data_IF_242748402557
#
_entry.id   IF_242748402557
#
_cell.length_a   1.000
_cell.length_b   1.000
_cell.length_c   1.000
_cell.angle_alpha   90.00
_cell.angle_beta   90.00
_cell.angle_gamma   90.00
#
_symmetry.space_group_name_H-M   'P 1'
#
loop_
_entity.id
_entity.type
_entity.pdbx_description
1 polymer ?
#
# COMPACT_ATOMS: atom_id res chain seq x y z
N UNK A 1 3.10 -12.85 33.80
CA UNK A 1 3.79 -14.14 32.27
C UNK A 1 3.43 -13.34 31.09
N UNK A 2 5.12 -12.94 31.22
CA UNK A 2 5.81 -11.41 30.29
C UNK A 2 6.26 -12.08 29.26
N UNK A 3 5.98 -11.28 27.92
CA UNK A 3 7.23 -10.54 27.13
C UNK A 3 8.12 -12.20 26.41
N UNK A 4 7.02 -12.82 26.27
CA UNK A 4 8.06 -14.36 25.19
C UNK A 4 7.56 -14.16 24.11
N UNK A 5 6.17 -13.34 23.48
CA UNK A 5 5.22 -13.31 22.14
C UNK A 5 6.41 -12.21 21.07
N UNK A 6 7.18 -11.74 21.59
CA UNK A 6 8.35 -11.63 20.40
C UNK A 6 9.39 -12.16 19.81
N UNK A 7 9.64 -13.70 20.51
CA UNK A 7 10.66 -14.29 20.47
C UNK A 7 10.46 -15.08 18.89
N UNK A 8 8.49 -15.33 18.54
CA UNK A 8 8.53 -16.67 17.52
C UNK A 8 8.21 -14.94 16.46
N UNK A 9 8.77 -15.78 15.12
CA UNK A 9 8.47 -14.87 13.93
C UNK A 9 7.25 -14.19 13.66
N UNK A 10 7.14 -13.74 13.25
CA UNK A 10 5.28 -13.02 13.28
C UNK A 10 5.60 -12.16 12.24
N UNK A 11 4.53 -12.37 10.86
CA UNK A 11 4.24 -11.55 9.98
C UNK A 11 3.83 -10.09 10.04
N UNK A 12 4.30 -9.40 9.86
CA UNK A 12 4.30 -7.83 9.68
C UNK A 12 3.21 -7.70 9.13
N UNK A 13 2.22 -7.19 9.95
CA UNK A 13 1.16 -6.43 9.70
C UNK A 13 0.68 -5.30 8.48
N UNK A 14 0.63 -5.55 7.19
CA UNK A 14 0.40 -4.62 5.96
C UNK A 14 -1.05 -4.45 5.95
N UNK A 15 -1.59 -2.96 5.78
CA UNK A 15 -2.27 -2.18 5.44
C UNK A 15 -2.46 -2.23 3.86
N UNK A 16 -3.17 -2.49 3.28
CA UNK A 16 -3.39 -2.66 1.81
C UNK A 16 -4.23 -1.37 1.88
N UNK A 17 -4.55 -0.32 1.24
CA UNK A 17 -5.42 0.72 1.29
C UNK A 17 -5.32 1.79 -0.27
N UNK A 18 -6.39 2.24 -0.52
CA UNK A 18 -6.64 2.90 -1.60
C UNK A 18 -7.47 4.49 -1.18
N UNK A 19 -7.10 5.28 -1.88
CA UNK A 19 -8.43 6.50 -1.48
C UNK A 19 -9.30 7.06 -2.55
N UNK A 20 -10.54 7.66 -3.01
CA UNK A 20 -10.90 8.19 -4.12
C UNK A 20 -11.41 9.53 -2.96
N UNK A 21 -10.35 10.62 -4.14
CA UNK A 21 -10.91 11.84 -3.88
C UNK A 21 -11.95 12.88 -4.64
N UNK A 22 -12.46 13.80 -4.43
CA UNK A 22 -13.03 14.80 -4.86
C UNK A 22 -12.45 15.47 -5.85
N UNK A 23 -12.92 15.61 -7.13
CA UNK A 23 -12.24 16.80 -7.81
C UNK A 23 -11.94 18.64 -7.14
N UNK A 24 -10.62 19.14 -7.83
CA UNK A 24 -10.90 20.30 -7.58
C UNK A 24 -12.16 21.28 -8.30
N UNK A 25 -12.74 21.64 -8.27
CA UNK A 25 -13.72 22.67 -8.80
C UNK A 25 -12.98 24.52 -8.74
N UNK A 26 -12.67 24.60 -9.97
CA UNK A 26 -12.34 26.35 -10.72
C UNK A 26 -13.32 26.60 -11.48
N UNK A 27 -13.66 27.77 -11.70
CA UNK A 27 -14.12 28.55 -12.73
C UNK A 27 -12.83 28.89 -13.36
N UNK A 28 -13.30 28.35 -14.96
CA UNK A 28 -12.55 28.48 -16.33
C UNK A 28 -12.99 29.28 -17.41
N UNK A 29 -12.55 30.07 -18.43
CA UNK A 29 -13.24 30.73 -19.54
C UNK A 29 -13.38 30.07 -20.69
N UNK A 30 -11.91 28.79 -21.03
CA UNK A 30 -12.36 27.83 -21.99
C UNK A 30 -11.94 26.13 -21.46
N UNK A 31 -12.31 25.45 -22.62
CA UNK A 31 -12.13 24.39 -22.02
C UNK A 31 -10.52 23.95 -22.33
N UNK A 32 -10.00 24.56 -22.95
CA UNK A 32 -8.20 24.21 -23.14
C UNK A 32 -7.46 25.62 -22.50
N UNK A 33 -6.95 24.97 -21.53
CA UNK A 33 -6.41 26.36 -20.13
C UNK A 33 -5.34 25.21 -19.85
N UNK A 34 -4.00 25.57 -20.03
CA UNK A 34 -2.59 25.63 -19.71
C UNK A 34 -2.52 25.85 -18.19
N UNK A 35 -3.07 26.52 -17.40
CA UNK A 35 -2.55 26.86 -15.93
C UNK A 35 -3.90 27.31 -15.57
N UNK A 36 -4.53 26.71 -14.47
CA UNK A 36 -5.47 27.41 -13.35
C UNK A 36 -5.00 27.61 -12.30
N UNK A 37 -4.91 29.24 -12.03
CA UNK A 37 -4.71 29.70 -10.65
C UNK A 37 -5.40 28.91 -9.77
N UNK A 38 -4.65 29.64 -8.49
CA UNK A 38 -5.33 29.43 -7.01
C UNK A 38 -6.50 30.27 -6.37
N UNK A 39 -6.42 31.32 -7.58
CA UNK A 39 -7.54 32.28 -7.28
C UNK A 39 -8.78 32.26 -7.97
N UNK A 40 -8.73 30.86 -9.46
CA UNK A 40 -9.44 30.66 -9.73
C UNK A 40 -10.44 29.45 -8.74
N UNK A 41 -9.85 28.77 -7.97
CA UNK A 41 -10.35 28.00 -7.02
C UNK A 41 -11.49 27.80 -6.31
N UNK A 42 -12.87 27.66 -6.75
CA UNK A 42 -13.74 27.55 -5.60
C UNK A 42 -13.14 26.67 -4.48
N UNK A 43 -12.94 25.27 -4.49
CA UNK A 43 -13.29 24.64 -3.53
C UNK A 43 -11.71 23.49 -4.27
N UNK A 44 -11.00 23.15 -2.88
CA UNK A 44 -9.84 22.25 -3.31
C UNK A 44 -10.57 20.55 -3.16
N UNK A 45 -9.79 19.98 -3.05
CA UNK A 45 -10.14 18.85 -2.93
C UNK A 45 -10.01 18.00 -1.78
N UNK A 46 -10.67 17.12 -1.56
CA UNK A 46 -11.29 16.26 -0.19
C UNK A 46 -11.06 14.65 -0.88
N UNK A 47 -11.22 13.95 0.61
CA UNK A 47 -11.96 12.40 0.34
C UNK A 47 -12.96 12.08 -0.12
N UNK A 48 -13.63 11.24 -0.76
CA UNK A 48 -14.93 10.78 -1.30
C UNK A 48 -15.02 9.54 0.05
N UNK A 49 -14.21 9.17 -0.26
CA UNK A 49 -14.23 7.33 0.08
C UNK A 49 -12.77 6.34 0.11
N UNK A 50 -12.68 6.18 0.98
CA UNK A 50 -11.01 5.03 1.54
C UNK A 50 -11.88 3.54 1.75
N UNK A 51 -10.89 2.65 1.04
CA UNK A 51 -10.75 0.99 1.08
C UNK A 51 -9.60 0.87 1.87
N UNK A 52 -9.90 -0.26 2.66
CA UNK A 52 -8.52 -0.84 3.15
C UNK A 52 -8.66 -2.27 3.85
N UNK A 53 -7.59 -3.06 3.50
CA UNK A 53 -7.21 -4.53 4.26
C UNK A 53 -6.02 -4.83 4.64
N UNK A 54 -6.60 -5.85 5.52
CA UNK A 54 -5.45 -6.46 6.34
C UNK A 54 -4.83 -7.69 5.97
N UNK A 55 -3.26 -7.36 5.89
CA UNK A 55 -2.77 -9.18 5.23
C UNK A 55 -3.48 -10.11 5.85
N UNK A 56 -3.80 -9.93 7.61
CA UNK A 56 -4.13 -11.16 8.15
C UNK A 56 -5.48 -11.53 8.26
N UNK A 57 -6.63 -11.12 7.42
CA UNK A 57 -7.77 -11.11 7.46
C UNK A 57 -8.30 -10.92 6.31
N UNK A 58 -9.36 -11.43 6.00
CA UNK A 58 -10.46 -11.74 4.58
C UNK A 58 -11.34 -9.85 4.51
N UNK A 59 -11.13 -9.45 5.53
CA UNK A 59 -12.37 -8.35 5.74
C UNK A 59 -12.21 -7.27 5.09
N UNK A 60 -12.68 -6.51 4.03
CA UNK A 60 -12.46 -4.94 3.65
C UNK A 60 -13.12 -4.27 4.85
N UNK A 61 -12.36 -3.17 4.86
CA UNK A 61 -12.84 -2.01 5.60
C UNK A 61 -12.76 -0.94 4.59
N UNK A 62 -14.05 -0.23 5.16
CA UNK A 62 -13.70 1.36 4.21
C UNK A 62 -14.69 2.32 5.20
N UNK A 63 -14.54 3.83 4.02
CA UNK A 63 -15.22 5.11 4.95
C UNK A 63 -15.65 5.62 3.60
N UNK A 64 -16.94 6.16 3.75
CA UNK A 64 -17.87 7.14 2.53
C UNK A 64 -18.09 8.31 3.24
N UNK A 65 -18.25 9.53 2.63
CA UNK A 65 -19.29 10.48 2.87
C UNK A 65 -20.63 10.28 2.74
N UNK A 66 -21.23 10.96 3.57
CA UNK A 66 -22.65 10.92 3.67
C UNK A 66 -23.05 12.11 2.50
N UNK A 67 -24.35 11.70 2.12
CA UNK A 67 -24.69 12.76 1.36
C UNK A 67 -24.66 14.24 1.78
N UNK A 68 -25.12 14.79 3.26
CA UNK A 68 -24.29 15.73 4.18
C UNK A 68 -23.05 16.04 4.02
N UNK A 69 -21.73 15.49 4.26
CA UNK A 69 -20.82 15.86 4.64
C UNK A 69 -20.35 16.17 3.12
N UNK A 70 -20.60 15.13 1.93
CA UNK A 70 -20.17 15.56 0.77
C UNK A 70 -20.86 16.57 0.30
N UNK A 71 -21.80 17.65 0.13
CA UNK A 71 -22.12 18.82 -0.06
C UNK A 71 -21.82 20.12 1.13
N UNK A 72 -21.51 19.26 1.97
CA UNK A 72 -20.43 20.45 3.18
C UNK A 72 -18.99 20.13 3.22
N UNK A 73 -18.41 18.99 2.33
CA UNK A 73 -17.18 18.98 1.62
C UNK A 73 -16.40 18.19 2.90
N UNK A 74 -17.22 17.88 3.70
CA UNK A 74 -16.63 17.43 5.40
C UNK A 74 -15.99 15.79 5.12
N UNK A 75 -14.42 15.31 5.33
CA UNK A 75 -14.26 14.22 4.98
C UNK A 75 -13.42 13.89 6.45
N UNK A 76 -13.51 15.07 7.82
CA UNK A 76 -12.79 15.14 8.56
C UNK A 76 -13.10 13.38 9.72
N UNK A 77 -14.55 13.51 9.22
CA UNK A 77 -14.88 11.72 9.56
C UNK A 77 -13.95 10.45 9.51
N UNK A 78 -13.86 10.47 7.68
CA UNK A 78 -13.76 9.28 7.45
C UNK A 78 -11.65 9.22 7.17
N UNK A 79 -11.23 10.52 7.01
CA UNK A 79 -9.97 10.73 7.05
C UNK A 79 -8.97 10.06 8.63
N UNK A 80 -9.83 10.46 9.05
CA UNK A 80 -9.66 10.25 10.98
C UNK A 80 -9.69 8.48 11.19
N UNK A 81 -10.91 8.11 10.55
CA UNK A 81 -10.78 6.85 11.09
C UNK A 81 -10.12 5.55 9.82
N UNK A 82 -9.40 6.56 8.29
CA UNK A 82 -8.41 5.42 8.14
C UNK A 82 -7.17 5.91 8.56
N UNK A 83 -6.73 7.37 8.78
CA UNK A 83 -5.71 7.43 9.85
C UNK A 83 -5.32 6.62 11.28
N UNK A 84 -6.37 6.15 11.28
CA UNK A 84 -6.22 5.30 12.79
C UNK A 84 -5.59 3.94 12.71
N UNK A 85 -6.25 3.70 11.50
CA UNK A 85 -5.77 1.88 10.64
C UNK A 85 -4.26 2.13 10.40
N UNK A 86 -3.62 3.45 9.34
CA UNK A 86 -2.54 3.29 8.62
C UNK A 86 -1.82 3.46 10.29
N UNK A 87 -2.03 4.35 11.18
CA UNK A 87 -0.99 4.34 12.66
C UNK A 87 -0.28 2.52 12.91
N UNK A 88 -1.40 1.61 13.15
CA UNK A 88 -1.54 0.26 13.49
C UNK A 88 -0.93 -0.73 12.74
N UNK A 89 -0.33 0.06 11.55
CA UNK A 89 0.53 -1.36 10.41
C UNK A 89 1.68 -0.64 10.43
N UNK A 90 2.52 -1.97 10.69
CA UNK A 90 3.94 -2.39 9.99
C UNK A 90 4.29 -1.22 8.85
N UNK A 91 3.78 -1.48 8.14
CA UNK A 91 3.76 -0.85 6.80
C UNK A 91 2.40 -0.71 6.05
N UNK A 92 2.16 0.39 5.09
CA UNK A 92 0.97 0.75 4.45
C UNK A 92 1.39 0.30 3.16
N UNK A 93 0.02 -0.10 2.18
CA UNK A 93 0.82 0.02 1.16
C UNK A 93 -0.22 0.00 0.27
N UNK A 94 -0.01 0.86 -1.14
CA UNK A 94 -0.54 1.43 -1.96
C UNK A 94 -0.48 1.38 -3.36
N UNK A 95 -0.60 1.56 -4.54
CA UNK A 95 -0.50 1.97 -5.61
C UNK A 95 -0.12 3.77 -5.98
N UNK A 96 1.28 4.30 -6.03
CA UNK A 96 1.35 5.62 -6.11
C UNK A 96 1.16 6.25 -4.72
N UNK A 97 0.91 5.59 -3.87
CA UNK A 97 0.65 6.18 -2.70
C UNK A 97 2.13 7.09 -1.84
N UNK A 98 2.96 6.93 -2.20
CA UNK A 98 4.41 7.72 -1.72
C UNK A 98 3.64 9.36 -2.32
N UNK A 99 3.09 9.27 -3.64
CA UNK A 99 3.20 10.56 -4.32
C UNK A 99 1.63 11.39 -4.28
N UNK A 100 0.56 10.34 -4.23
CA UNK A 100 -0.65 10.50 -4.08
C UNK A 100 -1.47 10.35 -2.62
N UNK A 101 -1.60 9.03 -2.40
CA UNK A 101 -2.85 9.18 -1.39
C UNK A 101 -2.07 9.49 -0.01
N UNK A 102 -0.40 9.46 0.49
CA UNK A 102 -0.36 9.69 1.71
C UNK A 102 -0.18 11.41 1.77
N UNK A 103 0.42 11.79 0.86
CA UNK A 103 0.45 13.08 0.95
C UNK A 103 -0.99 13.85 1.07
N UNK A 104 -2.25 13.19 0.15
CA UNK A 104 -3.71 13.58 0.01
C UNK A 104 -4.14 13.30 1.86
N UNK A 105 -3.97 12.14 2.52
CA UNK A 105 -4.77 12.50 3.72
C UNK A 105 -3.71 12.69 5.01
N UNK A 106 -2.43 12.84 4.67
CA UNK A 106 -1.88 14.06 5.31
C UNK A 106 -2.57 15.64 5.03
N UNK A 107 -2.51 15.97 4.05
CA UNK A 107 -3.07 17.22 3.61
C UNK A 107 -4.71 17.86 4.71
N UNK A 108 -4.80 16.66 4.36
CA UNK A 108 -6.95 16.39 4.79
C UNK A 108 -6.52 16.69 6.20
N UNK A 109 -5.64 15.79 6.97
CA UNK A 109 -5.44 15.22 8.73
C UNK A 109 -4.79 17.14 8.81
N UNK A 110 -4.00 17.73 8.43
CA UNK A 110 -3.80 19.28 8.68
C UNK A 110 -4.63 19.90 8.47
N UNK A 111 -5.30 20.31 7.80
CA UNK A 111 -6.81 20.99 7.20
C UNK A 111 -8.01 20.72 8.25
N UNK A 112 -8.02 19.79 8.96
CA UNK A 112 -8.80 19.28 9.59
C UNK A 112 -8.37 19.21 11.43
N UNK A 113 -7.52 20.08 11.26
CA UNK A 113 -6.65 20.31 12.51
C UNK A 113 -6.26 19.06 13.76
N UNK A 114 -6.09 17.43 12.75
CA UNK A 114 -5.99 15.82 13.05
C UNK A 114 -4.08 15.76 13.15
N UNK A 115 -3.64 15.17 13.95
CA UNK A 115 -1.87 14.66 14.33
C UNK A 115 -1.93 14.23 12.38
N UNK A 116 -0.55 14.29 12.24
CA UNK A 116 -0.22 13.54 10.49
C UNK A 116 0.05 12.59 11.04
N UNK A 117 -0.54 11.23 9.44
CA UNK A 117 0.60 9.85 9.73
C UNK A 117 1.82 9.93 9.34
N UNK A 118 2.27 9.16 10.02
CA UNK A 118 4.09 8.49 9.98
C UNK A 118 3.94 7.22 10.53
N UNK A 119 4.59 6.83 8.43
CA UNK A 119 4.17 6.15 8.66
C UNK A 119 5.63 4.57 7.22
N UNK A 120 5.66 3.88 7.70
CA UNK A 120 6.73 3.27 6.41
C UNK A 120 5.66 2.99 5.31
N UNK A 121 6.17 2.91 4.26
CA UNK A 121 5.12 2.61 2.87
C UNK A 121 6.14 1.53 2.13
N UNK A 122 4.83 1.00 1.54
CA UNK A 122 5.39 0.17 0.30
C UNK A 122 4.64 0.51 -0.86
N UNK A 123 5.38 1.14 -2.10
CA UNK A 123 4.26 1.55 -2.96
C UNK A 123 4.62 0.53 -3.98
N UNK A 124 3.90 -0.01 -4.83
CA UNK A 124 3.06 -1.01 -5.51
C UNK A 124 4.33 -0.44 -7.07
N UNK A 125 3.85 0.94 -7.54
CA UNK A 125 4.20 1.84 -8.89
C UNK A 125 5.45 1.60 -8.77
N UNK A 126 6.12 2.37 -7.77
CA UNK A 126 7.97 1.95 -7.60
C UNK A 126 8.34 1.06 -7.84
N UNK A 127 7.68 -0.07 -6.97
CA UNK A 127 8.32 -1.34 -7.20
C UNK A 127 7.95 -2.09 -8.52
N UNK A 128 6.69 -1.74 -9.34
CA UNK A 128 6.59 -1.94 -10.48
C UNK A 128 7.96 -1.66 -11.82
N UNK A 129 8.27 -0.59 -11.25
CA UNK A 129 8.88 0.81 -12.36
C UNK A 129 10.53 0.28 -11.69
N UNK A 130 10.96 -0.33 -10.76
CA UNK A 130 12.13 -0.73 -10.51
C UNK A 130 12.52 -2.16 -11.42
N UNK A 131 11.09 -2.87 -11.35
CA UNK A 131 11.84 -4.11 -11.42
C UNK A 131 11.14 -4.65 -13.11
N UNK A 132 10.32 -3.99 -13.51
CA UNK A 132 9.77 -4.40 -15.14
C UNK A 132 9.94 -3.50 -16.21
N UNK A 133 10.05 -4.06 -17.52
CA UNK A 133 9.53 -3.33 -18.39
C UNK A 133 8.53 -3.14 -18.99
N UNK A 134 7.41 -2.86 -18.65
CA UNK A 134 5.78 -3.57 -19.09
C UNK A 134 5.48 -2.26 -19.79
N UNK A 135 4.76 -1.98 -20.64
CA UNK A 135 3.72 -1.51 -21.55
C UNK A 135 3.07 0.20 -20.46
N UNK A 136 2.89 -0.64 -19.16
CA UNK A 136 2.02 0.70 -18.34
C UNK A 136 2.35 -0.13 -17.07
N UNK A 137 2.33 0.92 -16.03
CA UNK A 137 2.42 0.44 -14.66
C UNK A 137 1.32 0.91 -14.15
N UNK A 138 -0.25 1.44 -14.72
CA UNK A 138 -1.05 1.57 -13.85
C UNK A 138 -1.54 0.38 -13.50
N UNK A 139 -2.05 -0.05 -11.98
CA UNK A 139 -2.85 -1.06 -11.26
C UNK A 139 -3.98 -1.32 -12.44
N UNK A 140 -5.12 -0.95 -12.79
CA UNK A 140 -5.41 -1.87 -13.98
C UNK A 140 -5.01 -2.65 -15.12
N UNK A 141 -3.84 -1.67 -15.83
CA UNK A 141 -3.03 -2.52 -16.77
C UNK A 141 -2.54 -3.61 -16.21
N UNK A 142 -2.08 -3.82 -14.66
CA UNK A 142 -0.93 -4.90 -14.36
C UNK A 142 -2.13 -5.85 -13.94
N UNK A 143 -3.30 -5.70 -13.34
CA UNK A 143 -4.13 -6.54 -12.92
C UNK A 143 -4.80 -7.47 -13.89
N UNK A 144 -5.15 -6.45 -15.51
CA UNK A 144 -5.80 -7.27 -16.55
C UNK A 144 -4.47 -8.33 -17.09
N UNK A 145 -3.27 -7.65 -17.06
CA UNK A 145 -1.97 -8.52 -17.38
C UNK A 145 -2.05 -9.77 -17.01
N UNK A 146 -2.12 -9.90 -15.44
CA UNK A 146 -1.74 -10.58 -14.56
C UNK A 146 -2.76 -11.81 -14.66
N UNK A 147 -4.12 -11.30 -15.44
CA UNK A 147 -5.03 -12.15 -15.70
C UNK A 147 -6.44 -11.93 -14.04
N UNK A 148 -6.15 -11.09 -13.20
CA UNK A 148 -6.70 -10.47 -12.51
C UNK A 148 -7.87 -9.90 -13.05
N UNK A 149 -9.39 -10.31 -12.35
CA UNK A 149 -10.64 -9.75 -12.86
C UNK A 149 -10.78 -8.18 -12.81
N UNK A 150 -10.63 -7.39 -13.35
CA UNK A 150 -10.79 -5.54 -13.48
C UNK A 150 -12.71 -5.28 -13.86
N UNK A 151 -13.28 -5.04 -12.56
CA UNK A 151 -14.52 -4.69 -13.07
C UNK A 151 -14.43 -3.34 -12.83
N UNK A 152 -14.12 -2.59 -13.74
CA UNK A 152 -14.13 -0.99 -13.22
C UNK A 152 -14.51 -0.36 -14.88
N UNK A 153 -15.94 -0.10 -14.98
CA UNK A 153 -15.78 1.23 -15.96
C UNK A 153 -16.87 2.04 -15.55
N UNK A 154 -16.04 3.08 -14.95
CA UNK A 154 -16.60 4.26 -14.18
C UNK A 154 -15.96 5.37 -15.00
N UNK A 155 -16.50 6.59 -15.10
CA UNK A 155 -16.69 7.71 -15.74
C UNK A 155 -16.49 9.01 -14.84
N UNK A 156 -16.17 10.57 -15.12
CA UNK A 156 -15.97 11.50 -14.86
C UNK A 156 -17.74 11.61 -13.95
N UNK A 157 -18.11 11.19 -14.33
CA UNK A 157 -19.75 11.33 -13.71
C UNK A 157 -20.09 10.75 -12.54
N UNK A 158 -19.61 9.68 -12.41
CA UNK A 158 -19.69 8.97 -11.15
C UNK A 158 -18.92 10.02 -9.59
N UNK A 159 -17.66 10.87 -9.93
CA UNK A 159 -17.40 11.81 -8.84
C UNK A 159 -18.39 13.08 -9.33
N UNK A 160 -18.46 13.36 -9.78
CA UNK A 160 -19.35 14.62 -10.23
C UNK A 160 -20.70 14.52 -9.29
N UNK A 161 -21.19 13.05 -9.48
CA UNK A 161 -22.41 13.03 -8.66
C UNK A 161 -22.18 12.47 -7.50
N UNK A 162 -20.98 11.93 -6.68
CA UNK A 162 -20.42 12.04 -5.57
C UNK A 162 -20.39 13.43 -4.74
N UNK A 163 -19.45 14.16 -5.69
CA UNK A 163 -19.45 15.59 -5.38
C UNK A 163 -20.82 16.44 -4.59
N UNK A 164 -21.68 15.73 -5.76
CA UNK A 164 -22.89 16.77 -4.99
C UNK A 164 -24.03 15.84 -3.74
N UNK A 165 -23.31 14.94 -3.39
CA UNK A 165 -23.59 14.39 -2.46
C UNK A 165 -25.13 13.45 -2.80
N UNK A 166 -25.27 12.58 -4.24
CA UNK A 166 -25.62 11.67 -4.88
C UNK A 166 -24.81 10.07 -3.58
N UNK A 167 -26.58 9.93 -2.87
CA UNK A 167 -25.88 8.67 -1.85
C UNK A 167 -26.00 7.36 -3.04
N UNK A 168 -26.61 7.24 -4.15
CA UNK A 168 -26.11 6.12 -4.67
C UNK A 168 -24.92 5.91 -5.30
N UNK A 169 -24.37 6.79 -5.50
CA UNK A 169 -22.94 7.62 -6.69
C UNK A 169 -21.85 6.91 -5.31
N UNK A 170 -22.35 7.62 -3.86
CA UNK A 170 -21.34 7.65 -2.72
C UNK A 170 -21.21 6.06 -2.41
N UNK A 171 -22.49 5.22 -2.74
CA UNK A 171 -22.17 3.93 -2.73
C UNK A 171 -21.22 3.06 -3.87
N UNK A 172 -21.63 3.51 -4.71
CA UNK A 172 -20.92 3.18 -6.05
C UNK A 172 -19.33 3.18 -5.61
N UNK A 173 -19.23 4.58 -5.65
CA UNK A 173 -17.56 5.06 -5.10
C UNK A 173 -16.56 4.33 -3.97
N UNK A 174 -17.61 3.84 -2.98
CA UNK A 174 -16.74 3.20 -1.89
C UNK A 174 -16.82 1.35 -2.57
N UNK A 175 -17.90 0.73 -3.51
CA UNK A 175 -17.41 -0.73 -3.67
C UNK A 175 -16.54 -0.62 -5.13
N UNK A 176 -16.59 0.58 -5.71
CA UNK A 176 -15.20 0.83 -6.77
C UNK A 176 -13.63 0.60 -5.82
N UNK A 177 -13.65 1.70 -4.75
CA UNK A 177 -12.70 1.48 -4.16
C UNK A 177 -12.25 0.05 -3.50
N UNK A 178 -12.97 -0.07 -2.93
CA UNK A 178 -12.64 -1.87 -2.26
C UNK A 178 -12.30 -2.95 -3.31
N UNK A 179 -12.63 -3.01 -4.27
CA UNK A 179 -12.43 -4.06 -6.10
C UNK A 179 -10.90 -3.20 -5.57
N UNK A 180 -9.94 -1.84 -5.78
CA UNK A 180 -9.47 -1.27 -6.46
C UNK A 180 -8.50 -2.05 -5.16
N UNK A 181 -8.77 -2.06 -3.86
CA UNK A 181 -7.81 -2.83 -2.55
C UNK A 181 -7.32 -4.10 -3.36
N UNK A 182 -8.42 -5.18 -3.15
CA UNK A 182 -8.38 -6.15 -3.77
C UNK A 182 -7.22 -6.61 -4.69
N UNK A 183 -7.43 -5.39 -5.56
CA UNK A 183 -6.33 -6.03 -7.01
C UNK A 183 -5.04 -5.71 -6.71
N UNK A 184 -4.98 -4.44 -5.75
CA UNK A 184 -3.55 -4.13 -5.12
C UNK A 184 -2.57 -5.24 -4.10
N UNK A 185 -3.55 -6.06 -3.25
CA UNK A 185 -3.39 -7.01 -2.73
C UNK A 185 -2.83 -8.08 -3.89
N UNK A 186 -3.68 -8.33 -4.69
CA UNK A 186 -2.94 -9.48 -5.78
C UNK A 186 -2.01 -9.36 -6.92
N UNK A 187 -2.22 -7.75 -7.07
CA UNK A 187 -0.81 -7.51 -7.46
C UNK A 187 0.51 -7.57 -7.00
N UNK A 188 0.11 -6.80 -5.52
CA UNK A 188 1.74 -6.87 -4.91
C UNK A 188 2.06 -8.72 -4.55
N UNK A 189 1.03 -9.58 -4.29
CA UNK A 189 1.51 -11.04 -4.15
C UNK A 189 1.98 -11.80 -5.41
N UNK A 190 1.78 -10.87 -6.52
CA UNK A 190 2.29 -11.29 -7.71
C UNK A 190 3.46 -10.83 -8.38
N UNK A 191 3.71 -9.49 -7.94
CA UNK A 191 4.89 -8.69 -7.52
C UNK A 191 5.94 -9.11 -7.16
N UNK A 192 5.97 -9.54 -5.50
CA UNK A 192 6.66 -9.90 -4.72
C UNK A 192 7.99 -10.94 -4.53
N UNK A 193 7.90 -11.92 -5.57
CA UNK A 193 8.77 -12.87 -5.72
C UNK A 193 9.85 -12.31 -6.23
N UNK A 194 9.39 -11.21 -7.43
CA UNK A 194 10.77 -10.77 -8.57
C UNK A 194 11.02 -9.20 -7.91
N UNK A 195 10.45 -8.36 -6.89
CA UNK A 195 10.82 -7.27 -7.03
C UNK A 195 11.99 -7.39 -5.79
N UNK A 196 13.48 -6.55 -5.98
CA UNK A 196 14.45 -6.31 -5.72
C UNK A 196 14.45 -5.93 -4.40
N UNK A 197 14.05 -4.33 -3.79
CA UNK A 197 13.81 -3.62 -2.86
C UNK A 197 12.44 -3.48 -1.99
N UNK A 198 11.84 -4.69 -1.48
CA UNK A 198 11.18 -5.31 -0.49
C UNK A 198 11.66 -5.53 0.62
N UNK A 199 10.81 -4.16 2.06
CA UNK A 199 11.66 -4.98 3.21
C UNK A 199 10.97 -6.21 3.65
N UNK A 200 11.94 -6.91 4.96
CA UNK A 200 11.71 -7.68 5.52
C UNK A 200 9.99 -7.70 6.12
N UNK A 201 8.95 -8.34 5.62
CA UNK A 201 8.06 -8.85 5.87
C UNK A 201 7.30 -9.92 6.94
N UNK A 202 8.67 -10.43 7.78
CA UNK A 202 8.54 -11.07 8.71
C UNK A 202 9.73 -10.62 9.98
N UNK A 203 8.89 -10.08 10.68
CA UNK A 203 9.69 -10.08 11.89
C UNK A 203 10.03 -11.36 12.80
N UNK A 204 11.84 -11.43 12.34
CA UNK A 204 12.15 -12.60 12.96
C UNK A 204 13.54 -12.19 13.58
N UNK A 205 13.93 -12.35 14.91
CA UNK A 205 14.41 -12.19 16.29
C UNK A 205 15.73 -12.59 15.53
N UNK A 206 16.89 -12.20 16.04
CA UNK A 206 18.29 -12.26 15.69
C UNK A 206 18.39 -14.08 15.14
N UNK A 207 17.72 -14.82 16.24
CA UNK A 207 17.91 -16.16 15.99
C UNK A 207 17.33 -17.13 14.63
N UNK A 208 15.99 -16.61 14.15
CA UNK A 208 15.42 -17.21 13.22
C UNK A 208 15.45 -16.11 11.45
N UNK A 209 16.76 -15.89 11.42
CA UNK A 209 16.68 -14.60 10.34
C UNK A 209 17.04 -15.67 8.98
N UNK A 210 17.10 -16.94 9.03
CA UNK A 210 17.22 -17.44 8.19
C UNK A 210 16.14 -17.96 7.14
N UNK A 211 14.80 -17.96 7.66
CA UNK A 211 13.52 -18.12 7.04
C UNK A 211 13.66 -17.03 5.88
N UNK A 212 12.50 -17.50 4.81
CA UNK A 212 12.22 -16.48 3.72
C UNK A 212 11.98 -14.85 4.27
N UNK A 213 12.53 -13.80 3.82
CA UNK A 213 11.83 -12.36 4.56
C UNK A 213 10.58 -12.19 3.98
N UNK A 214 10.34 -12.64 2.96
CA UNK A 214 8.69 -12.36 2.55
C UNK A 214 7.91 -13.07 3.24
N UNK A 215 7.47 -14.03 3.15
CA UNK A 215 6.22 -15.20 3.65
C UNK A 215 7.02 -15.66 5.24
N UNK A 216 8.01 -15.76 5.79
CA UNK A 216 8.29 -16.76 7.21
C UNK A 216 8.54 -18.29 6.77
N UNK A 217 8.25 -18.81 5.62
CA UNK A 217 8.78 -19.84 5.16
C UNK A 217 10.17 -20.55 5.71
N UNK A 218 10.36 -21.51 5.67
CA UNK A 218 11.47 -22.26 6.25
C UNK A 218 12.01 -23.24 5.20
N UNK A 219 11.02 -23.82 3.89
CA UNK A 219 10.87 -24.51 2.69
C UNK A 219 11.59 -23.88 1.90
N UNK A 220 12.53 -23.80 1.62
CA UNK A 220 13.99 -23.52 0.54
C UNK A 220 14.64 -24.34 0.08
N UNK A 221 15.10 -23.98 -1.14
CA UNK A 221 15.89 -24.52 -1.94
C UNK A 221 17.54 -23.49 -1.89
N UNK A 222 18.62 -24.09 -1.97
CA UNK A 222 20.00 -23.19 -2.13
C UNK A 222 20.23 -22.85 -3.61
N UNK A 223 20.44 -21.81 -4.05
CA UNK A 223 20.15 -21.06 -5.69
C UNK A 223 21.72 -20.50 -5.64
N UNK A 224 22.84 -20.76 -5.40
CA UNK A 224 23.99 -20.66 -5.93
C UNK A 224 24.48 -19.46 -4.44
N UNK A 225 25.66 -18.77 -4.71
CA UNK A 225 26.15 -17.39 -4.20
C UNK A 225 25.57 -16.04 -4.80
N UNK A 226 25.52 -15.01 -3.55
CA UNK A 226 25.70 -14.00 -3.77
C UNK A 226 27.11 -13.17 -3.23
N UNK A 227 27.54 -12.78 -4.16
CA UNK A 227 29.22 -12.13 -3.94
C UNK A 227 29.39 -10.59 -3.89
N UNK A 228 29.57 -10.13 -2.74
CA UNK A 228 29.81 -8.69 -2.67
C UNK A 228 31.52 -8.55 -2.94
N UNK A 229 32.51 -6.88 -2.66
CA UNK A 229 33.42 -7.04 -3.11
C UNK A 229 34.03 -7.80 -1.55
N UNK A 230 33.18 -8.02 -0.40
CA UNK A 230 34.08 -8.43 1.05
C UNK A 230 33.54 -9.35 1.39
N UNK A 231 32.35 -10.38 1.00
CA UNK A 231 31.83 -11.42 1.08
C UNK A 231 31.14 -12.16 0.12
N UNK A 232 30.95 -13.21 0.82
CA UNK A 232 29.56 -14.31 0.07
C UNK A 232 28.81 -14.35 0.88
N UNK A 233 27.79 -14.73 0.54
CA UNK A 233 26.42 -15.26 1.25
C UNK A 233 25.59 -16.43 0.57
N UNK A 234 25.09 -17.16 0.77
CA UNK A 234 24.44 -18.40 0.59
C UNK A 234 22.94 -17.97 0.18
N UNK A 235 22.63 -17.90 -1.28
CA UNK A 235 21.45 -17.70 -1.45
C UNK A 235 20.36 -18.70 -1.79
N UNK A 236 19.20 -18.43 -1.68
CA UNK A 236 18.23 -19.54 -1.36
C UNK A 236 16.92 -18.89 -2.24
N UNK A 237 15.90 -20.25 -2.88
CA UNK A 237 14.51 -20.00 -3.41
C UNK A 237 13.49 -20.21 -2.60
N UNK A 238 12.59 -19.37 -1.85
CA UNK A 238 11.45 -19.55 -1.25
C UNK A 238 10.36 -21.28 -1.82
N UNK A 239 10.32 -21.68 -1.96
CA UNK A 239 9.29 -22.83 -2.08
C UNK A 239 7.88 -22.37 -2.10
N UNK A 240 7.47 -21.34 -1.24
CA UNK A 240 6.24 -21.09 -1.14
C UNK A 240 6.06 -19.89 -2.06
N UNK A 241 6.64 -19.21 -1.48
CA UNK A 241 6.27 -17.51 -2.16
C UNK A 241 7.64 -17.24 -3.48
N UNK A 242 7.94 -18.53 -3.64
CA UNK A 242 9.46 -18.00 -5.11
C UNK A 242 10.45 -17.47 -5.15
N UNK A 243 9.95 -16.33 -4.01
CA UNK A 243 11.05 -15.05 -3.78
C UNK A 243 12.44 -15.60 -3.70
N UNK A 244 13.30 -15.01 -4.33
CA UNK A 244 14.76 -15.07 -4.28
C UNK A 244 15.32 -13.91 -3.20
N UNK A 245 16.39 -14.53 -2.13
CA UNK A 245 17.14 -14.02 -1.26
C UNK A 245 18.14 -14.49 -0.69
N UNK A 246 19.02 -13.99 0.33
CA UNK A 246 20.25 -14.24 0.44
C UNK A 246 20.33 -14.51 2.16
N UNK A 247 21.22 -15.31 2.66
CA UNK A 247 21.47 -14.99 3.62
C UNK A 247 21.91 -13.84 4.60
N UNK A 248 21.38 -13.82 6.15
CA UNK A 248 22.58 -12.85 6.62
C UNK A 248 23.74 -12.79 6.87
N UNK A 249 24.19 -13.92 7.32
CA UNK A 249 25.44 -14.38 7.59
C UNK A 249 26.04 -14.78 6.15
N UNK A 250 27.48 -13.93 6.41
CA UNK A 250 28.02 -14.81 5.47
C UNK A 250 28.56 -15.57 5.27
N UNK A 251 29.32 -16.71 4.54
CA UNK A 251 29.74 -17.95 4.13
C UNK A 251 30.77 -17.81 5.35
N UNK A 252 31.08 -18.79 6.12
CA UNK A 252 32.36 -18.63 7.03
C UNK A 252 33.11 -17.31 7.72
N UNK A 253 31.44 -16.66 8.16
CA UNK A 253 31.71 -15.75 9.42
C UNK A 253 31.26 -16.99 10.92
N UNK A 254 32.26 -16.63 11.78
CA UNK A 254 32.35 -17.68 12.97
C UNK A 254 30.93 -17.02 14.04
N UNK A 255 30.08 -17.63 13.90
CA UNK A 255 29.14 -17.21 15.19
C UNK A 255 29.80 -16.83 16.28
N UNK A 256 29.76 -15.75 16.85
CA UNK A 256 30.53 -15.11 17.74
C UNK A 256 29.30 -16.07 19.09
N UNK A 257 29.96 -16.75 19.71
CA UNK A 257 29.46 -17.62 20.40
C UNK A 257 28.75 -16.39 21.63
N UNK A 258 26.89 -16.64 21.80
CA UNK A 258 26.73 -16.75 23.18
C UNK A 258 27.50 -17.38 23.96
N UNK A 259 28.15 -16.57 25.05
CA UNK A 259 28.78 -16.74 26.75
C UNK A 259 27.45 -17.10 26.95
N UNK A 260 27.64 -18.37 27.85
CA UNK A 260 26.48 -19.41 28.72
C UNK A 260 26.05 -18.26 29.84
N UNK A 261 25.51 -17.82 30.02
CA UNK A 261 25.09 -17.26 31.82
C UNK A 261 24.49 -18.57 32.36
#
# INVERSE_FOLDING_TARGET
MGDYAGLFPRSLKLLFFDVETAPMLAFIWRLRTEYVGTHMLEHDTFLLSWAAKWSDETKLHSGVLTPSEAKGQDDSRIVKSLSQMMRQADYVVAHNGDRFDLPMVNGRLLLNGLEPVQVQTIDTLKLARSSFRLASNKLDYLAKTLGFAGKHDTGFDLWRSCYQGHGPSLKRMVEYNRNDVVLLEQVFGALKPYVKNLPRLVDAGEWRQDVCPSCGSDRRTKDGFHRTKVNTFQRFKCSDCKRHYRAWQAVGSKKVGTVGL
#
